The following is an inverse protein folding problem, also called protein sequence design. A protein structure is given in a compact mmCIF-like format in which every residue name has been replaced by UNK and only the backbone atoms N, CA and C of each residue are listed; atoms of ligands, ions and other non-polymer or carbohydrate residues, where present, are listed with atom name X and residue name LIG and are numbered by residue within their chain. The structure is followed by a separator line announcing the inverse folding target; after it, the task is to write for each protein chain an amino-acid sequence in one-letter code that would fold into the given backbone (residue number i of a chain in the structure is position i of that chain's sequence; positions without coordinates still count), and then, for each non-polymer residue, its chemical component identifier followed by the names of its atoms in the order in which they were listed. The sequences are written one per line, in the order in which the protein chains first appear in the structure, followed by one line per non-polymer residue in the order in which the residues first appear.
data_IF_621196035533
#
_entry.id   IF_621196035533
#
_cell.length_a   1.000
_cell.length_b   1.000
_cell.length_c   1.000
_cell.angle_alpha   90.00
_cell.angle_beta   90.00
_cell.angle_gamma   90.00
#
_symmetry.space_group_name_H-M   'P 1'
#
loop_
_entity.id
_entity.type
_entity.pdbx_description
1 polymer ?
#
# COMPACT_ATOMS: atom_id res chain seq x y z
N UNK A 1 4.11 -20.04 -9.59
CA UNK A 1 3.26 -19.69 -8.70
C UNK A 1 2.02 -19.11 -8.88
N UNK A 2 0.99 -19.52 -8.05
CA UNK A 2 -0.68 -19.57 -8.74
C UNK A 2 -0.65 -17.90 -8.34
N UNK A 3 -2.46 -17.62 -8.85
CA UNK A 3 -2.67 -16.30 -8.64
C UNK A 3 -3.04 -16.01 -7.52
N UNK A 4 -3.31 -17.02 -6.48
CA UNK A 4 -3.39 -17.11 -5.29
C UNK A 4 -2.47 -16.84 -4.35
N UNK A 5 -1.31 -17.34 -4.59
CA UNK A 5 -0.27 -17.33 -3.92
C UNK A 5 0.56 -15.70 -4.58
N UNK A 6 0.33 -14.93 -5.60
CA UNK A 6 0.53 -13.42 -5.99
C UNK A 6 0.17 -12.45 -4.84
N UNK A 7 -1.39 -12.77 -4.76
CA UNK A 7 -2.69 -12.14 -3.75
C UNK A 7 -1.87 -12.03 -2.32
N UNK A 8 -1.80 -13.49 -2.17
CA UNK A 8 -0.95 -13.47 -0.41
C UNK A 8 -0.02 -12.34 -0.09
N UNK A 9 1.12 -12.82 -1.33
CA UNK A 9 2.46 -11.63 -1.09
C UNK A 9 2.42 -10.14 -1.19
N UNK A 10 1.33 -10.43 -2.12
CA UNK A 10 1.16 -8.55 -2.44
C UNK A 10 -0.05 -8.04 -1.36
N UNK A 11 -0.30 -8.68 -0.44
CA UNK A 11 -1.31 -8.39 0.76
C UNK A 11 -0.37 -8.20 1.74
N UNK A 12 1.07 -8.90 1.64
CA UNK A 12 1.93 -8.59 3.04
C UNK A 12 2.19 -7.76 2.55
N UNK A 13 2.65 -7.44 1.14
CA UNK A 13 3.65 -5.91 1.17
C UNK A 13 2.76 -4.83 1.58
N UNK A 14 0.96 -4.85 1.04
CA UNK A 14 0.53 -3.76 1.48
C UNK A 14 0.29 -3.44 2.80
N UNK A 15 0.50 -4.70 3.51
CA UNK A 15 0.26 -4.71 4.97
C UNK A 15 1.49 -3.83 5.58
N UNK A 16 2.18 -3.89 5.18
CA UNK A 16 3.99 -3.53 5.16
C UNK A 16 3.94 -1.62 5.28
N UNK A 17 3.67 -1.47 3.75
CA UNK A 17 2.96 -0.44 3.53
C UNK A 17 2.09 0.71 4.71
N UNK A 18 1.04 -0.02 4.39
CA UNK A 18 0.16 0.55 5.10
C UNK A 18 0.96 0.37 6.70
N UNK A 19 1.59 -0.20 7.47
CA UNK A 19 2.05 0.18 8.60
C UNK A 19 3.16 1.47 8.81
N UNK A 20 4.01 1.62 7.33
CA UNK A 20 5.01 2.43 7.55
C UNK A 20 4.18 3.98 7.43
N UNK A 21 3.17 3.64 6.76
CA UNK A 21 2.61 5.20 6.88
C UNK A 21 1.80 5.41 7.87
N UNK A 22 1.38 4.38 8.88
CA UNK A 22 0.89 4.64 10.20
C UNK A 22 2.16 5.37 11.06
N UNK A 23 3.12 4.61 11.24
CA UNK A 23 4.43 4.70 11.76
C UNK A 23 5.09 6.59 11.40
N UNK A 24 5.32 7.10 10.02
CA UNK A 24 5.93 8.12 9.84
C UNK A 24 4.63 9.47 10.28
N UNK A 25 3.24 8.95 9.93
CA UNK A 25 2.73 9.61 9.82
C UNK A 25 1.90 10.22 11.79
N UNK A 26 2.25 8.97 12.51
CA UNK A 26 2.81 9.38 13.67
C UNK A 26 3.77 10.35 14.08
N UNK A 27 4.97 9.78 13.81
CA UNK A 27 6.09 10.06 13.63
C UNK A 27 6.12 11.86 13.44
N UNK A 28 5.37 12.50 12.11
CA UNK A 28 5.52 13.57 11.61
C UNK A 28 4.55 14.46 13.12
N UNK A 29 3.57 13.91 13.35
CA UNK A 29 2.59 14.55 14.38
C UNK A 29 3.38 14.53 15.94
N UNK A 30 4.27 13.77 15.82
CA UNK A 30 4.61 13.44 17.44
C UNK A 30 6.14 14.17 17.42
N UNK A 31 6.31 14.39 16.54
CA UNK A 31 8.21 15.55 16.20
C UNK A 31 8.04 16.66 17.22
N UNK A 32 9.14 16.83 18.43
CA UNK A 32 8.86 18.15 19.03
C UNK A 32 10.27 18.67 18.98
N UNK A 33 10.92 19.78 19.30
CA UNK A 33 11.62 20.20 19.97
C UNK A 33 12.49 21.18 18.57
N UNK A 34 13.35 21.33 18.40
CA UNK A 34 14.58 22.12 17.49
C UNK A 34 14.50 21.69 16.14
N UNK A 35 14.22 20.31 16.44
CA UNK A 35 14.13 19.44 14.71
C UNK A 35 12.99 19.43 14.04
N UNK A 36 11.74 20.23 14.58
CA UNK A 36 10.67 20.18 14.04
C UNK A 36 10.54 20.32 12.82
N UNK A 37 10.91 21.25 12.58
CA UNK A 37 10.76 22.10 11.62
C UNK A 37 11.35 21.44 10.18
N UNK A 38 12.59 20.52 10.23
CA UNK A 38 13.57 19.68 9.23
C UNK A 38 12.74 18.19 9.37
N UNK A 39 12.62 17.15 10.53
CA UNK A 39 11.84 16.09 10.06
C UNK A 39 10.65 16.00 10.26
N UNK A 40 9.81 16.84 10.83
CA UNK A 40 8.43 16.83 10.05
C UNK A 40 8.12 16.62 9.00
N UNK A 41 8.40 17.80 7.82
CA UNK A 41 7.94 17.28 6.57
C UNK A 41 8.78 16.27 6.16
N UNK A 42 9.92 15.94 6.11
CA UNK A 42 10.77 14.41 6.19
C UNK A 42 9.88 13.33 6.51
N UNK A 43 9.41 12.79 7.86
CA UNK A 43 8.11 12.33 8.08
C UNK A 43 7.13 11.89 7.15
N UNK A 44 6.46 13.29 7.08
CA UNK A 44 5.11 13.38 6.30
C UNK A 44 5.43 13.03 4.60
N UNK A 45 6.82 13.46 4.11
CA UNK A 45 7.21 13.02 2.60
C UNK A 45 7.42 11.39 2.74
N UNK A 46 7.81 10.76 3.65
CA UNK A 46 7.81 9.37 3.78
C UNK A 46 6.39 8.50 3.66
N UNK A 47 5.67 9.08 4.44
CA UNK A 47 4.38 8.70 4.52
C UNK A 47 3.67 8.64 3.39
N UNK A 48 3.50 10.31 2.95
CA UNK A 48 3.13 10.23 1.40
C UNK A 48 3.68 9.09 0.42
N UNK A 49 5.03 8.85 0.54
CA UNK A 49 5.69 7.60 -0.54
C UNK A 49 5.19 6.35 -0.48
N UNK A 50 4.63 6.43 1.22
CA UNK A 50 4.22 5.35 1.18
C UNK A 50 2.75 4.72 1.06
N UNK A 51 2.09 5.55 0.77
CA UNK A 51 0.89 5.82 0.42
C UNK A 51 0.93 5.45 -1.05
N UNK A 52 1.96 6.41 -1.70
CA UNK A 52 1.56 6.27 -3.38
C UNK A 52 2.36 4.66 -3.41
N UNK A 53 3.63 3.76 -2.73
CA UNK A 53 3.67 2.10 -2.83
C UNK A 53 2.34 1.51 -2.43
N UNK A 54 1.67 2.01 -1.74
CA UNK A 54 0.46 1.04 -0.90
C UNK A 54 -0.47 0.96 -2.31
N UNK A 55 -0.36 2.01 -3.02
CA UNK A 55 -1.61 2.59 -3.98
C UNK A 55 -1.29 1.32 -5.65
N UNK A 56 0.20 1.67 -5.47
CA UNK A 56 0.83 0.65 -6.91
C UNK A 56 0.24 -0.66 -6.08
N UNK A 57 0.45 -1.52 -5.25
CA UNK A 57 0.41 -2.41 -4.24
C UNK A 57 -1.05 -3.15 -4.52
N UNK A 58 -2.46 -1.96 -4.10
CA UNK A 58 -3.14 -2.32 -4.25
C UNK A 58 -3.82 -2.38 -5.77
N UNK A 59 -3.31 -2.13 -6.71
CA UNK A 59 -3.47 -2.27 -8.05
C UNK A 59 -3.15 -3.24 -8.73
N UNK A 60 -1.76 -3.30 -8.00
CA UNK A 60 -1.46 -4.79 -8.55
C UNK A 60 -2.29 -6.26 -7.99
N UNK A 61 -2.62 -5.83 -6.73
CA UNK A 61 -3.94 -7.08 -6.03
C UNK A 61 -5.14 -6.85 -7.22
N UNK A 62 -5.60 -5.94 -7.46
CA UNK A 62 -6.92 -5.54 -8.41
C UNK A 62 -7.16 -6.47 -9.15
N UNK A 63 -5.39 -6.00 -9.95
CA UNK A 63 -5.49 -6.43 -11.42
C UNK A 63 -5.41 -8.48 -11.68
N UNK A 64 -5.05 -9.14 -10.78
CA UNK A 64 -5.04 -10.64 -10.61
C UNK A 64 -6.26 -10.75 -10.61
N UNK A 65 -7.21 -10.16 -9.33
CA UNK A 65 -8.40 -10.62 -8.82
C UNK A 65 -9.47 -10.29 -9.84
N UNK A 66 -9.35 -9.09 -10.66
CA UNK A 66 -10.33 -8.60 -12.06
C UNK A 66 -9.65 -9.77 -12.67
N UNK A 67 -9.03 -10.29 -13.32
CA UNK A 67 -8.98 -10.87 -14.37
C UNK A 67 -9.48 -12.43 -13.84
N UNK A 68 -9.00 -12.77 -13.19
CA UNK A 68 -9.95 -13.84 -12.23
C UNK A 68 -11.12 -14.35 -12.54
N UNK A 69 -11.46 -13.26 -11.86
CA UNK A 69 -13.09 -12.21 -11.98
C UNK A 69 -13.54 -12.97 -13.51
N UNK A 70 -12.91 -12.10 -13.95
CA UNK A 70 -13.54 -11.73 -15.18
C UNK A 70 -13.96 -13.20 -16.15
N UNK A 71 -12.33 -14.22 -16.18
CA UNK A 71 -12.27 -15.14 -16.55
C UNK A 71 -13.37 -16.18 -15.75
N UNK A 72 -13.90 -16.08 -14.94
CA UNK A 72 -14.80 -16.63 -14.28
C UNK A 72 -16.31 -16.70 -14.97
N UNK A 73 -16.74 -15.26 -15.23
CA UNK A 73 -17.64 -14.41 -15.41
C UNK A 73 -17.91 -14.77 -16.84
N UNK A 74 -16.49 -14.82 -17.91
CA UNK A 74 -16.89 -15.04 -19.50
C UNK A 74 -17.80 -15.70 -19.72
N UNK A 75 -17.60 -17.11 -18.78
CA UNK A 75 -17.98 -18.08 -18.99
C UNK A 75 -19.72 -18.23 -18.66
N UNK A 76 -19.95 -17.34 -17.74
CA UNK A 76 -21.36 -16.69 -17.03
C UNK A 76 -22.57 -16.06 -17.67
N UNK A 77 -21.82 -15.15 -17.79
CA UNK A 77 -21.98 -13.57 -18.20
C UNK A 77 -21.87 -12.73 -18.89
N UNK A 78 -20.62 -13.03 -19.23
CA UNK A 78 -20.25 -12.07 -20.13
C UNK A 78 -20.68 -12.21 -21.91
#
# INVERSE_FOLDING_TARGET
MTAQHLIEKLNEALGWELRAINMYAHYAAYIRGIHRLQLEPHFTAEANESMDHSNIVRSAIVKPVSYTHLRAHETAYY
#
